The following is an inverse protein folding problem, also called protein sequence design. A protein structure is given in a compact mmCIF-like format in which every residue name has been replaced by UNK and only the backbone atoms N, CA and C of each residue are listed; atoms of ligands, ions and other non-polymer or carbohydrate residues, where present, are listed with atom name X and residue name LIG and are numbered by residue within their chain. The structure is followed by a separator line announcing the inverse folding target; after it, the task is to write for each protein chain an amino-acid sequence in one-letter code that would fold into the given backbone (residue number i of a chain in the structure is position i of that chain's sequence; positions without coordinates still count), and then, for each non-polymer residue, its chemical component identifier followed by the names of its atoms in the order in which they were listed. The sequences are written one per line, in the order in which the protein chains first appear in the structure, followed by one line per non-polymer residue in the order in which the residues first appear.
data_IF_555162438333
#
_entry.id   IF_555162438333
#
_cell.length_a   1.000
_cell.length_b   1.000
_cell.length_c   1.000
_cell.angle_alpha   90.00
_cell.angle_beta   90.00
_cell.angle_gamma   90.00
#
_symmetry.space_group_name_H-M   'P 1'
#
loop_
_entity.id
_entity.type
_entity.pdbx_description
1 polymer ?
#
# COMPACT_ATOMS: atom_id res chain seq x y z
N UNK A 1 -11.82 -1.03 -11.27
CA UNK A 1 -11.81 0.12 -10.36
C UNK A 1 -10.30 0.66 -9.57
N UNK A 2 -9.97 2.04 -10.12
CA UNK A 2 -9.10 2.47 -9.66
C UNK A 2 -9.34 3.23 -8.22
N UNK A 3 -8.20 2.79 -7.13
CA UNK A 3 -8.37 3.46 -5.93
C UNK A 3 -7.03 4.19 -6.04
N UNK A 4 -7.35 5.20 -5.22
CA UNK A 4 -6.05 6.37 -5.32
C UNK A 4 -5.84 6.24 -3.55
N UNK A 5 -4.26 6.61 -3.14
CA UNK A 5 -4.09 6.22 -1.89
C UNK A 5 -3.43 7.35 -1.73
N UNK A 6 -3.71 8.40 -0.79
CA UNK A 6 -2.58 9.90 -1.03
C UNK A 6 -2.42 9.91 0.52
N UNK A 7 -0.94 10.09 1.32
CA UNK A 7 0.04 10.34 1.99
C UNK A 7 0.60 11.44 2.20
N UNK A 8 0.27 12.18 3.29
CA UNK A 8 1.00 13.45 3.29
C UNK A 8 2.57 12.95 4.35
N UNK A 9 3.56 13.67 3.88
CA UNK A 9 4.62 12.96 4.63
C UNK A 9 4.88 14.96 4.90
N UNK A 10 5.33 14.78 6.44
CA UNK A 10 6.39 15.52 6.70
C UNK A 10 7.48 15.30 7.45
N UNK A 11 9.17 16.02 7.34
CA UNK A 11 9.75 16.15 7.98
C UNK A 11 9.68 16.86 9.10
N UNK A 12 9.49 16.44 10.28
CA UNK A 12 9.44 17.07 11.55
C UNK A 12 11.06 17.36 12.16
N UNK A 13 11.63 16.76 11.53
CA UNK A 13 13.13 17.20 12.30
C UNK A 13 13.87 18.55 11.87
N UNK A 14 15.40 18.89 12.57
CA UNK A 14 15.64 19.54 11.92
C UNK A 14 16.78 19.97 10.68
N UNK A 15 16.87 18.72 10.50
CA UNK A 15 17.93 18.42 9.14
C UNK A 15 16.87 18.09 7.98
N UNK A 16 17.17 18.70 6.67
CA UNK A 16 16.71 18.16 5.18
C UNK A 16 17.00 16.30 5.37
N UNK A 17 16.10 15.48 4.63
CA UNK A 17 15.98 14.01 4.40
C UNK A 17 15.15 13.59 3.32
N UNK A 18 15.62 12.51 3.71
CA UNK A 18 15.03 11.23 2.34
C UNK A 18 13.77 10.23 3.50
N UNK A 19 12.61 10.04 2.92
CA UNK A 19 12.03 9.72 3.59
C UNK A 19 11.15 8.05 2.74
N UNK A 20 11.17 6.80 2.76
CA UNK A 20 10.71 6.03 1.61
C UNK A 20 9.27 5.39 2.24
N UNK A 21 8.34 6.02 1.83
CA UNK A 21 6.84 5.69 2.23
C UNK A 21 6.24 4.42 1.47
N UNK A 22 5.80 3.37 2.12
CA UNK A 22 5.97 2.21 1.86
C UNK A 22 4.27 1.48 1.65
N UNK A 23 3.37 1.64 0.73
CA UNK A 23 2.58 0.71 0.82
C UNK A 23 2.02 -0.80 -0.19
N UNK A 24 1.69 -1.18 1.49
CA UNK A 24 0.96 -2.65 1.33
C UNK A 24 -0.63 -3.44 1.09
N UNK A 25 -0.53 -4.16 0.44
CA UNK A 25 -1.97 -4.80 0.60
C UNK A 25 -1.98 -5.90 1.79
N UNK A 26 -3.13 -5.59 2.70
CA UNK A 26 -3.64 -7.10 3.32
C UNK A 26 -4.79 -7.25 2.77
N UNK A 27 -5.08 -9.00 1.96
CA UNK A 27 -6.59 -9.59 1.87
C UNK A 27 -6.60 -9.94 3.02
N UNK A 28 -8.05 -9.86 3.49
CA UNK A 28 -8.30 -10.12 4.61
C UNK A 28 -8.77 -11.84 4.82
N UNK A 29 -9.30 -12.30 3.56
CA UNK A 29 -9.92 -13.11 3.45
C UNK A 29 -10.02 -13.59 2.43
N UNK A 30 -8.98 -14.39 1.44
CA UNK A 30 -8.78 -15.03 0.32
C UNK A 30 -9.40 -16.48 0.53
N UNK A 31 -9.47 -16.90 -0.80
CA UNK A 31 -9.88 -18.43 -1.09
C UNK A 31 -8.64 -19.24 -1.10
N UNK A 32 -7.34 -18.55 -1.37
CA UNK A 32 -6.18 -19.33 -1.11
C UNK A 32 -4.95 -18.85 -0.11
N UNK A 33 -4.52 -19.22 0.32
CA UNK A 33 -3.57 -19.15 1.64
C UNK A 33 -2.49 -18.11 0.80
N UNK A 34 -2.58 -16.67 1.53
CA UNK A 34 -1.79 -15.77 0.49
C UNK A 34 -0.80 -15.05 2.01
N UNK A 35 0.25 -14.33 1.56
CA UNK A 35 0.83 -14.13 2.21
C UNK A 35 -0.02 -12.82 3.53
N UNK A 36 0.39 -12.53 4.53
CA UNK A 36 -0.29 -11.69 5.50
C UNK A 36 -0.15 -10.05 5.09
N UNK A 37 0.42 -9.73 4.46
CA UNK A 37 0.82 -8.66 3.66
C UNK A 37 1.89 -8.58 2.20
N UNK A 38 1.36 -7.65 1.07
CA UNK A 38 2.56 -7.41 0.56
C UNK A 38 2.33 -6.21 -0.35
N UNK A 39 3.42 -6.23 -0.28
CA UNK A 39 4.07 -4.63 -1.54
C UNK A 39 3.74 -4.41 -2.55
N UNK A 40 3.19 -2.74 -2.82
CA UNK A 40 1.93 -2.65 -3.77
C UNK A 40 3.01 -1.48 -4.21
N UNK A 41 3.05 -0.82 -3.45
CA UNK A 41 3.64 0.78 -4.27
C UNK A 41 4.78 1.13 -3.18
N UNK A 42 5.78 1.97 -3.63
CA UNK A 42 6.99 2.65 -2.67
C UNK A 42 7.42 3.94 -3.55
N UNK A 43 8.01 5.05 -2.97
CA UNK A 43 7.85 6.25 -3.08
C UNK A 43 9.26 7.06 -2.15
N UNK A 44 10.39 7.39 -2.72
CA UNK A 44 11.62 7.88 -2.20
C UNK A 44 10.78 9.69 -2.18
N UNK A 45 10.71 10.15 -0.68
CA UNK A 45 10.48 11.52 -0.75
C UNK A 45 11.17 12.37 -0.31
N UNK A 46 12.08 13.30 -0.87
CA UNK A 46 13.31 14.48 -0.19
C UNK A 46 12.76 15.47 0.09
N UNK A 47 12.79 15.65 1.74
CA UNK A 47 11.85 16.78 2.38
C UNK A 47 13.34 17.81 3.23
N UNK A 48 12.78 19.10 3.04
CA UNK A 48 13.33 20.16 3.95
C UNK A 48 13.25 19.60 5.49
N UNK A 49 14.07 20.44 6.02
CA UNK A 49 13.40 20.39 7.71
C UNK A 49 12.07 21.07 7.41
N UNK A 50 10.81 20.39 8.29
CA UNK A 50 9.50 21.06 8.29
C UNK A 50 8.64 21.29 7.07
N UNK A 51 9.13 20.68 5.95
CA UNK A 51 8.67 20.72 4.84
C UNK A 51 7.69 19.29 4.57
N UNK A 52 6.35 19.70 3.73
CA UNK A 52 5.88 18.06 3.84
C UNK A 52 5.28 18.23 2.16
N UNK A 53 5.36 16.71 1.69
CA UNK A 53 5.00 16.44 0.36
C UNK A 53 3.86 15.47 0.31
N UNK A 54 2.59 15.61 -0.49
CA UNK A 54 2.05 14.46 -0.57
C UNK A 54 2.25 12.95 -1.78
N UNK A 55 2.24 11.64 -1.62
CA UNK A 55 2.68 11.27 -2.21
C UNK A 55 1.27 10.54 -2.38
N UNK A 56 1.05 10.29 -3.56
CA UNK A 56 -0.15 9.30 -4.33
C UNK A 56 0.00 8.07 -5.05
N UNK A 57 -0.18 7.04 -4.46
CA UNK A 57 0.01 5.47 -4.76
C UNK A 57 -1.48 5.10 -5.62
N UNK A 58 -1.56 4.21 -6.50
CA UNK A 58 -2.75 3.71 -7.42
C UNK A 58 -2.82 2.52 -7.20
N UNK A 59 -3.96 1.66 -6.70
CA UNK A 59 -4.12 0.46 -6.83
C UNK A 59 -5.18 -0.04 -7.41
N UNK A 60 -4.52 -0.99 -8.46
CA UNK A 60 -5.00 -1.81 -9.49
C UNK A 60 -5.55 -2.67 -9.14
N UNK A 61 -6.25 -3.59 -9.93
CA UNK A 61 -6.55 -4.70 -9.99
C UNK A 61 -6.08 -5.72 -9.97
N UNK A 62 -4.47 -5.40 -10.33
CA UNK A 62 -3.51 -6.35 -10.34
C UNK A 62 -2.76 -6.09 -9.13
N UNK A 63 -2.69 -5.12 -8.38
CA UNK A 63 -2.52 -4.74 -6.97
C UNK A 63 -3.01 -5.95 -5.82
N UNK A 64 -4.53 -6.38 -5.96
CA UNK A 64 -5.21 -7.05 -5.50
C UNK A 64 -5.11 -8.33 -6.01
N UNK A 65 -4.95 -8.85 -7.18
CA UNK A 65 -4.94 -10.15 -7.95
C UNK A 65 -3.92 -11.19 -7.06
N UNK A 66 -4.02 -12.52 -6.90
CA UNK A 66 -3.21 -13.32 -7.11
C UNK A 66 -3.40 -14.43 -8.24
N UNK A 67 -2.03 -15.43 -8.22
CA UNK A 67 -2.51 -16.32 -9.50
C UNK A 67 -3.13 -17.92 -9.15
N UNK A 68 -4.52 -18.06 -9.55
CA UNK A 68 -5.32 -18.75 -9.67
C UNK A 68 -4.49 -20.15 -10.10
N UNK A 69 -4.53 -21.56 -9.97
CA UNK A 69 -3.62 -22.38 -10.17
C UNK A 69 -4.37 -23.22 -11.22
N UNK A 70 -6.05 -23.11 -10.22
CA UNK A 70 -6.95 -23.70 -11.25
C UNK A 70 -7.22 -23.26 -12.32
N UNK A 71 -7.28 -22.07 -12.24
CA UNK A 71 -7.70 -21.21 -13.37
C UNK A 71 -6.62 -20.50 -14.23
N UNK A 72 -5.15 -21.40 -14.44
CA UNK A 72 -4.40 -20.40 -14.54
C UNK A 72 -4.18 -18.97 -15.00
N UNK A 73 -4.66 -17.94 -14.43
CA UNK A 73 -4.77 -16.51 -14.65
C UNK A 73 -4.57 -15.78 -13.07
N UNK A 74 -3.97 -14.53 -13.71
CA UNK A 74 -4.32 -13.51 -11.75
C UNK A 74 -6.07 -13.38 -11.81
N UNK A 75 -6.21 -13.84 -10.68
CA UNK A 75 -7.83 -13.17 -10.06
C UNK A 75 -7.51 -11.97 -8.88
N UNK A 76 -8.43 -11.37 -8.93
CA UNK A 76 -8.81 -10.65 -7.56
C UNK A 76 -10.25 -10.95 -7.57
N UNK A 77 -10.08 -11.25 -6.11
CA UNK A 77 -11.86 -11.63 -5.44
C UNK A 77 -11.99 -10.70 -5.02
N UNK A 78 -13.65 -10.43 -5.28
CA UNK A 78 -14.08 -9.67 -4.18
C UNK A 78 -13.91 -9.98 -2.81
N UNK A 79 -13.90 -8.71 -1.54
CA UNK A 79 -13.41 -9.16 -0.46
C UNK A 79 -13.14 -7.63 0.02
N UNK A 80 -12.68 -7.81 1.42
CA UNK A 80 -12.16 -6.46 2.41
C UNK A 80 -10.69 -6.61 2.14
N UNK A 81 -10.11 -5.85 1.44
CA UNK A 81 -8.56 -5.65 1.49
C UNK A 81 -8.18 -4.18 3.06
N UNK A 82 -6.97 -4.31 3.28
CA UNK A 82 -6.69 -3.66 3.99
C UNK A 82 -5.63 -2.79 3.05
N UNK A 83 -5.59 -1.18 2.93
CA UNK A 83 -4.15 -0.83 2.77
C UNK A 83 -3.40 0.06 3.85
N UNK A 84 -2.12 -0.39 4.15
CA UNK A 84 -1.49 -0.34 4.79
C UNK A 84 -0.15 0.36 4.80
N UNK A 85 0.28 1.86 5.36
CA UNK A 85 0.94 2.30 5.24
C UNK A 85 1.81 3.03 5.90
N UNK A 86 3.47 2.59 5.68
CA UNK A 86 4.47 2.62 6.10
C UNK A 86 6.22 2.91 5.97
N UNK A 87 7.22 3.06 7.15
CA UNK A 87 8.21 3.38 6.14
C UNK A 87 9.01 2.04 6.29
N UNK A 88 8.54 1.03 6.72
CA UNK A 88 8.99 -0.61 6.27
C UNK A 88 8.21 -1.43 6.79
N UNK A 89 7.75 -2.54 6.25
CA UNK A 89 6.95 -3.57 6.68
C UNK A 89 6.80 -3.62 7.92
N UNK A 90 7.24 -3.62 8.88
CA UNK A 90 7.15 -3.37 10.70
C UNK A 90 6.03 -2.15 11.39
N UNK A 91 7.05 -1.03 10.46
CA UNK A 91 6.65 0.11 10.78
C UNK A 91 5.30 0.45 10.31
N UNK A 92 4.21 0.03 10.38
CA UNK A 92 3.39 0.99 9.79
C UNK A 92 2.37 1.43 10.76
N UNK A 93 2.29 2.85 10.41
CA UNK A 93 2.06 4.14 10.25
C UNK A 93 0.21 4.44 10.27
N UNK A 94 -0.07 3.76 9.03
CA UNK A 94 -1.85 3.96 8.76
C UNK A 94 -2.27 3.07 8.05
N UNK A 95 -3.59 2.46 8.23
CA UNK A 95 -4.11 1.86 7.92
C UNK A 95 -5.78 2.31 7.52
N UNK A 96 -6.26 1.27 6.78
CA UNK A 96 -7.29 2.17 5.79
C UNK A 96 -7.92 0.59 5.30
N UNK A 97 -9.15 0.13 5.82
CA UNK A 97 -9.82 -0.97 5.06
C UNK A 97 -11.08 -0.69 4.02
N UNK A 98 -11.05 -1.41 2.89
CA UNK A 98 -11.98 -0.86 1.71
C UNK A 98 -12.60 -2.54 1.20
N UNK A 99 -13.85 -2.41 0.88
CA UNK A 99 -14.42 -3.33 -0.01
C UNK A 99 -14.27 -3.19 -1.76
N UNK A 100 -13.91 -4.33 -2.16
CA UNK A 100 -13.48 -4.70 -3.62
C UNK A 100 -14.28 -5.42 -4.45
N UNK A 101 -15.37 -4.69 -4.84
CA UNK A 101 -16.56 -5.20 -5.91
C UNK A 101 -16.40 -5.68 -7.03
#
# INVERSE_FOLDING_TARGET
EEITVEVTVKNTGKVDGDEIVQLYIHDKKASVEREVKSLKGFARVSLKAGESKTVTFKIDKSALAFYDIKKKEWVAEPGEFDVLVGNSSRDIRLKETFDYK
#
